data_IF_628090331553
#
_entry.id   IF_628090331553
#
_cell.length_a   1.000
_cell.length_b   1.000
_cell.length_c   1.000
_cell.angle_alpha   90.00
_cell.angle_beta   90.00
_cell.angle_gamma   90.00
#
_symmetry.space_group_name_H-M   'P 1'
#
loop_
_entity.id
_entity.type
_entity.pdbx_description
1 polymer ?
#
# COMPACT_ATOMS: atom_id res chain seq x y z
N UNK A 1 -7.81 8.80 -20.67
CA UNK A 1 -7.49 7.76 -19.85
C UNK A 1 -8.55 7.38 -19.00
N UNK A 2 -8.92 6.22 -19.25
CA UNK A 2 -9.66 5.30 -18.52
C UNK A 2 -9.52 4.53 -17.53
N UNK A 3 -10.08 4.11 -16.25
CA UNK A 3 -9.99 3.47 -14.92
C UNK A 3 -10.58 2.08 -15.14
N UNK A 4 -10.08 1.23 -14.87
CA UNK A 4 -11.13 0.27 -14.58
C UNK A 4 -10.83 -0.49 -13.06
N UNK A 5 -11.49 -0.98 -12.64
CA UNK A 5 -12.07 -2.07 -11.59
C UNK A 5 -11.61 -3.16 -11.94
N UNK A 6 -11.19 -4.37 -10.86
CA UNK A 6 -10.86 -5.81 -11.55
C UNK A 6 -11.50 -6.20 -10.55
N UNK A 7 -12.37 -7.63 -10.40
CA UNK A 7 -12.61 -8.70 -9.55
C UNK A 7 -11.67 -9.61 -9.13
N UNK A 8 -11.11 -9.72 -10.19
CA UNK A 8 -9.93 -11.39 -10.01
C UNK A 8 -8.67 -10.52 -9.68
N UNK A 9 -8.17 -11.13 -8.36
CA UNK A 9 -6.80 -10.88 -8.06
C UNK A 9 -5.79 -11.14 -9.48
N UNK A 10 -5.93 -12.04 -10.23
CA UNK A 10 -5.11 -12.85 -11.24
C UNK A 10 -5.21 -11.95 -11.98
N UNK A 11 -6.21 -11.81 -12.71
CA UNK A 11 -6.09 -10.64 -13.29
C UNK A 11 -5.38 -9.27 -13.11
N UNK A 12 -5.92 -8.80 -12.06
CA UNK A 12 -5.10 -7.35 -11.98
C UNK A 12 -3.43 -8.30 -11.57
N UNK A 13 -3.23 -8.54 -11.07
CA UNK A 13 -1.50 -8.90 -10.86
C UNK A 13 -1.26 -9.71 -12.46
N UNK A 14 -1.69 -9.72 -13.20
CA UNK A 14 -1.30 -10.05 -14.62
C UNK A 14 -0.99 -8.56 -15.17
N UNK A 15 -1.89 -7.99 -15.40
CA UNK A 15 -2.26 -6.11 -15.76
C UNK A 15 -1.50 -5.00 -15.00
N UNK A 16 -0.81 -4.92 -13.52
CA UNK A 16 -0.23 -4.19 -12.89
C UNK A 16 1.21 -4.80 -12.25
N UNK A 17 1.71 -5.95 -12.53
CA UNK A 17 2.89 -6.05 -12.10
C UNK A 17 3.44 -5.81 -12.84
N UNK A 18 3.70 -5.80 -14.55
CA UNK A 18 4.33 -4.75 -15.53
C UNK A 18 4.18 -3.06 -15.02
N UNK A 19 3.65 -2.77 -14.48
CA UNK A 19 3.37 -1.27 -14.17
C UNK A 19 4.29 -0.98 -12.98
N UNK A 20 4.13 -1.97 -11.80
CA UNK A 20 5.46 -2.09 -10.76
C UNK A 20 6.59 -2.13 -10.56
N UNK A 21 6.91 -3.24 -11.45
CA UNK A 21 8.25 -3.59 -12.04
C UNK A 21 9.04 -2.41 -12.76
N UNK A 22 8.48 -1.47 -12.87
CA UNK A 22 9.21 -0.42 -13.92
C UNK A 22 10.40 0.45 -12.18
N UNK A 23 9.60 -0.03 -11.24
CA UNK A 23 10.48 0.62 -10.18
C UNK A 23 10.48 -0.34 -8.83
N UNK A 24 11.17 -1.52 -8.87
CA UNK A 24 10.66 -2.10 -8.15
C UNK A 24 11.09 -1.88 -6.18
N UNK A 25 11.64 -0.98 -6.32
CA UNK A 25 12.26 -0.14 -4.93
C UNK A 25 11.04 0.47 -4.75
N UNK A 26 10.55 1.42 -5.43
CA UNK A 26 9.64 2.18 -5.23
C UNK A 26 8.12 1.61 -4.74
N UNK A 27 8.12 0.61 -5.68
CA UNK A 27 6.77 0.06 -5.57
C UNK A 27 7.10 -1.76 -4.75
N UNK A 28 8.24 -1.60 -4.24
CA UNK A 28 8.35 -3.11 -3.02
C UNK A 28 7.14 -3.50 -2.40
N UNK A 29 6.17 -2.47 -1.53
CA UNK A 29 5.04 -2.74 -0.96
C UNK A 29 4.14 -3.51 -1.60
N UNK A 30 3.98 -2.60 -3.10
CA UNK A 30 2.62 -3.03 -4.28
C UNK A 30 2.92 -4.64 -4.60
N UNK A 31 4.46 -4.81 -4.74
CA UNK A 31 5.12 -6.03 -5.53
C UNK A 31 4.47 -7.36 -4.07
N UNK A 32 5.33 -6.95 -3.12
CA UNK A 32 4.91 -7.61 -1.70
C UNK A 32 3.35 -8.24 -2.08
N UNK A 33 2.78 -7.20 -1.40
CA UNK A 33 0.96 -8.01 -1.85
C UNK A 33 0.78 -8.18 -2.75
N UNK A 34 1.35 -8.05 -4.05
CA UNK A 34 1.10 -8.89 -5.45
C UNK A 34 1.20 -10.59 -5.51
N UNK A 35 2.44 -10.26 -4.66
CA UNK A 35 2.97 -11.72 -4.18
C UNK A 35 2.52 -12.53 -3.54
N UNK A 36 1.71 -12.27 -2.08
CA UNK A 36 0.59 -13.06 -1.26
C UNK A 36 -0.46 -13.56 -1.97
N UNK A 37 0.06 -15.09 -1.33
CA UNK A 37 -1.06 -16.39 -1.65
C UNK A 37 -2.35 -16.10 -2.16
N UNK A 38 -2.96 -14.78 -1.89
CA UNK A 38 -4.59 -14.35 -1.76
C UNK A 38 -4.64 -12.69 -1.25
N UNK A 39 -5.25 -12.36 -2.39
CA UNK A 39 -5.67 -10.91 -1.90
C UNK A 39 -6.90 -10.82 -1.12
N UNK A 40 -7.48 -9.62 -0.22
CA UNK A 40 -8.52 -10.18 0.81
C UNK A 40 -10.00 -9.87 -0.74
N UNK A 41 -10.88 -9.86 -0.29
CA UNK A 41 -12.28 -10.43 -0.80
C UNK A 41 -12.07 -8.40 -1.13
N UNK A 42 -12.67 -7.76 -0.07
CA UNK A 42 -12.59 -6.70 -0.48
C UNK A 42 -11.46 -5.50 -0.62
N UNK A 43 -10.59 -6.09 -1.41
CA UNK A 43 -9.51 -5.29 -1.88
C UNK A 43 -10.21 -4.86 -3.04
N UNK A 44 -9.57 -3.51 -3.28
CA UNK A 44 -9.81 -2.26 -4.60
C UNK A 44 -8.62 -2.40 -5.61
N UNK A 45 -9.28 -2.78 -6.94
CA UNK A 45 -7.99 -3.11 -7.61
C UNK A 45 -8.08 -2.01 -8.70
N UNK A 46 -7.05 -0.96 -9.08
CA UNK A 46 -7.56 -0.10 -10.64
C UNK A 46 -6.44 -0.83 -11.69
N UNK A 47 -7.01 -0.34 -12.40
CA UNK A 47 -5.83 -0.19 -13.64
C UNK A 47 -6.18 1.07 -14.29
N UNK A 48 -4.97 1.57 -15.19
CA UNK A 48 -5.59 2.96 -15.52
C UNK A 48 -5.12 2.50 -17.07
N UNK A 49 -5.63 3.17 -18.07
CA UNK A 49 -5.71 2.54 -19.37
C UNK A 49 -5.11 4.01 -20.69
N UNK A 50 -4.66 3.86 -21.51
CA UNK A 50 -3.90 4.74 -22.31
C UNK A 50 -4.20 4.26 -23.82
N UNK A 51 -4.78 4.84 -24.74
CA UNK A 51 -4.82 3.67 -26.12
C UNK A 51 -4.92 2.45 -25.56
N UNK A 52 -5.53 1.74 -25.41
CA UNK A 52 -5.63 0.19 -25.41
C UNK A 52 -4.71 -0.17 -24.35
N UNK A 53 -3.46 0.40 -23.77
CA UNK A 53 -2.27 -0.30 -22.91
C UNK A 53 -2.94 0.25 -21.38
N UNK A 54 -2.19 -0.62 -20.53
CA UNK A 54 -2.14 -0.28 -19.14
C UNK A 54 -1.11 0.71 -19.09
N UNK A 55 -1.18 1.45 -18.37
CA UNK A 55 -0.02 2.57 -18.06
C UNK A 55 0.24 3.47 -17.04
N UNK A 56 -0.94 2.54 -15.82
CA UNK A 56 -0.70 2.45 -14.00
C UNK A 56 -1.64 1.92 -13.50
N UNK A 57 -1.72 1.58 -12.40
CA UNK A 57 -2.09 0.73 -11.35
C UNK A 57 -2.25 1.14 -10.19
N UNK A 58 -3.60 0.64 -9.13
CA UNK A 58 -3.60 1.17 -7.79
C UNK A 58 -4.34 -0.08 -7.56
N UNK A 59 -4.14 -0.32 -6.00
CA UNK A 59 -3.88 -0.75 -5.09
C UNK A 59 -4.63 -0.64 -3.62
N UNK A 60 -5.74 -1.32 -3.17
CA UNK A 60 -5.99 -1.15 -1.75
C UNK A 60 -6.21 -2.41 -1.17
N UNK A 61 -5.86 -2.89 0.01
CA UNK A 61 -6.27 -4.09 1.07
C UNK A 61 -6.50 -3.53 2.18
N UNK A 62 -8.06 -3.44 2.67
CA UNK A 62 -8.26 -2.75 3.62
C UNK A 62 -7.76 -3.53 4.75
N UNK A 63 -7.26 -3.04 6.19
CA UNK A 63 -7.60 -1.18 6.23
C UNK A 63 -6.20 -0.35 5.76
N UNK A 64 -5.54 -0.92 4.84
CA UNK A 64 -4.14 -0.10 4.84
C UNK A 64 -4.95 1.18 3.13
N UNK A 65 -4.18 2.28 3.13
CA UNK A 65 -4.09 3.12 2.50
C UNK A 65 -4.25 2.21 0.96
N UNK A 66 -4.76 3.27 0.55
CA UNK A 66 -4.42 2.92 -1.48
C UNK A 66 -3.45 3.59 -1.45
N UNK A 67 -2.60 2.66 -2.01
CA UNK A 67 -1.30 2.97 -2.99
C UNK A 67 -1.79 3.23 -4.06
N UNK A 68 -1.49 4.46 -4.66
CA UNK A 68 -1.86 5.19 -6.05
C UNK A 68 -0.70 5.82 -6.71
N UNK A 69 0.29 4.94 -6.00
CA UNK A 69 1.41 5.67 -6.60
C UNK A 69 2.20 5.31 -8.46
N UNK A 70 1.12 4.07 -8.72
CA UNK A 70 1.60 3.64 -9.82
C UNK A 70 0.59 4.62 -10.78
N UNK A 71 -0.38 5.50 -10.68
CA UNK A 71 -0.96 5.99 -11.20
C UNK A 71 -0.60 7.24 -12.18
N UNK A 72 -0.50 7.55 -13.53
CA UNK A 72 0.36 8.46 -13.95
C UNK A 72 -0.90 9.73 -13.75
N UNK A 73 -0.47 11.09 -14.08
CA UNK A 73 -1.15 12.17 -13.51
C UNK A 73 -2.61 12.40 -14.36
N UNK A 74 -2.54 12.08 -15.76
CA UNK A 74 -3.93 11.55 -16.08
C UNK A 74 -5.04 11.02 -15.28
N UNK A 75 -4.27 9.76 -14.77
CA UNK A 75 -5.45 8.75 -14.29
C UNK A 75 -6.07 9.29 -13.12
N UNK A 76 -5.56 10.13 -12.35
CA UNK A 76 -5.76 10.12 -10.84
C UNK A 76 -7.19 11.23 -10.73
N UNK A 77 -7.92 12.19 -11.43
CA UNK A 77 -8.85 11.74 -11.32
C UNK A 77 -10.48 11.02 -12.10
N UNK A 78 -10.22 10.29 -12.99
CA UNK A 78 -11.04 9.33 -13.29
C UNK A 78 -10.99 8.12 -12.37
N UNK A 79 -9.77 7.59 -11.49
CA UNK A 79 -9.21 6.85 -10.32
C UNK A 79 -10.67 7.53 -9.34
N UNK A 80 -10.38 8.67 -8.83
CA UNK A 80 -11.05 9.24 -7.74
C UNK A 80 -12.89 9.16 -7.83
N UNK A 81 -13.41 9.18 -9.25
CA UNK A 81 -14.50 9.23 -10.00
C UNK A 81 -14.75 7.78 -9.72
N UNK A 82 -14.21 7.29 -10.17
CA UNK A 82 -14.53 5.35 -10.01
C UNK A 82 -15.06 4.96 -8.22
N UNK A 83 -13.74 5.80 -7.72
CA UNK A 83 -13.77 5.04 -5.83
C UNK A 83 -14.40 6.00 -5.56
N UNK A 84 -15.15 7.05 -5.35
CA UNK A 84 -16.28 7.79 -4.78
C UNK A 84 -17.39 7.23 -5.37
N UNK A 85 -17.73 6.63 -6.00
CA UNK A 85 -18.94 6.15 -6.13
C UNK A 85 -19.02 4.44 -5.98
N UNK A 86 -17.98 3.55 -5.81
CA UNK A 86 -17.70 2.61 -5.01
C UNK A 86 -17.52 2.25 -3.72
N UNK A 87 -16.24 3.61 -3.30
CA UNK A 87 -15.57 3.22 -1.54
C UNK A 87 -15.73 4.24 -0.71
N UNK A 88 -17.11 4.87 -0.56
CA UNK A 88 -17.45 6.03 -0.09
C UNK A 88 -16.15 6.47 1.34
N UNK A 89 -15.84 5.35 1.69
CA UNK A 89 -15.04 5.38 3.12
C UNK A 89 -13.42 4.76 2.73
N UNK A 90 -12.63 5.33 1.31
CA UNK A 90 -11.91 5.91 1.54
C UNK A 90 -10.53 6.58 2.78
N UNK A 91 -10.23 5.70 3.49
CA UNK A 91 -10.01 6.62 4.91
C UNK A 91 -8.75 7.45 4.70
N UNK A 92 -7.21 6.76 3.59
CA UNK A 92 -6.18 7.76 3.18
C UNK A 92 -5.61 7.01 1.91
N UNK A 93 -4.81 7.68 1.90
CA UNK A 93 -3.99 6.90 0.33
C UNK A 93 -2.70 7.12 0.44
N UNK A 94 -1.57 6.65 -0.39
CA UNK A 94 0.00 6.59 -0.39
C UNK A 94 0.41 6.46 -1.34
N UNK A 95 1.81 6.90 -1.47
CA UNK A 95 2.26 6.70 -2.78
C UNK A 95 3.73 7.82 -2.87
N UNK A 96 3.92 8.16 -3.91
CA UNK A 96 4.80 9.77 -4.19
C UNK A 96 4.35 10.69 -3.87
N UNK A 97 4.52 11.70 -2.58
CA UNK A 97 4.39 12.89 -2.51
C UNK A 97 3.40 13.52 -3.37
N UNK A 98 4.19 14.10 -4.84
CA UNK A 98 3.33 14.93 -5.81
C UNK A 98 1.90 14.10 -6.18
N UNK A 99 2.11 12.49 -6.12
CA UNK A 99 0.46 11.62 -6.82
C UNK A 99 -0.21 11.91 -5.63
N UNK A 100 0.17 11.49 -4.66
CA UNK A 100 -0.82 11.32 -3.00
C UNK A 100 -1.28 12.69 -3.21
N UNK A 101 -0.51 13.75 -3.10
CA UNK A 101 -1.01 14.74 -2.83
C UNK A 101 -1.98 15.32 -3.86
N UNK A 102 -1.57 14.97 -5.20
CA UNK A 102 -3.15 15.19 -6.13
C UNK A 102 -4.38 14.42 -6.44
N UNK A 103 -3.98 13.36 -5.64
CA UNK A 103 -5.13 12.57 -5.54
C UNK A 103 -5.98 12.63 -4.02
N UNK A 104 -5.22 13.32 -3.03
CA UNK A 104 -6.02 13.36 -2.14
C UNK A 104 -6.86 14.87 -2.39
N UNK A 105 -6.28 16.15 -2.84
CA UNK A 105 -6.83 17.08 -3.93
C UNK A 105 -8.05 16.78 -4.44
N UNK A 106 -8.45 16.18 -5.50
CA UNK A 106 -8.97 15.71 -6.42
C UNK A 106 -10.35 14.56 -5.76
N UNK A 107 -9.69 13.77 -4.15
CA UNK A 107 -10.77 13.21 -3.76
C UNK A 107 -11.54 14.71 -2.68
N UNK A 108 -10.74 15.67 -2.11
CA UNK A 108 -11.54 16.61 -1.14
C UNK A 108 -12.35 17.24 -2.49
N UNK A 109 -12.19 17.51 -3.89
CA UNK A 109 -13.01 18.49 -4.41
C UNK A 109 -14.29 17.64 -5.21
N UNK A 110 -14.04 16.20 -5.36
CA UNK A 110 -14.82 15.45 -5.50
C UNK A 110 -16.10 14.86 -4.83
N UNK A 111 -15.96 14.51 -3.30
CA UNK A 111 -16.28 14.52 -2.22
C UNK A 111 -16.82 15.15 -0.94
N UNK A 112 -16.04 15.90 -0.64
CA UNK A 112 -15.86 17.37 0.52
C UNK A 112 -15.18 17.20 1.52
N UNK A 113 -14.69 15.68 1.63
CA UNK A 113 -13.88 15.07 2.66
C UNK A 113 -12.60 15.58 2.44
N UNK A 114 -12.29 16.40 3.69
CA UNK A 114 -10.78 17.24 3.92
C UNK A 114 -10.09 16.48 4.12
N UNK A 115 -8.53 16.45 3.98
CA UNK A 115 -7.15 15.84 4.48
C UNK A 115 -7.33 16.09 6.15
N UNK A 116 -7.50 15.17 6.98
CA UNK A 116 -7.02 15.71 8.40
C UNK A 116 -5.65 15.38 8.76
N UNK A 117 -5.12 14.44 8.13
CA UNK A 117 -3.97 14.58 8.13
C UNK A 117 -2.58 13.85 7.09
N UNK A 118 -1.16 14.34 7.25
CA UNK A 118 -0.07 14.12 6.38
C UNK A 118 0.85 13.87 6.87
N UNK A 119 1.15 12.55 6.50
CA UNK A 119 2.41 12.09 7.15
C UNK A 119 3.50 11.84 5.86
N UNK A 120 4.75 12.18 6.09
CA UNK A 120 6.07 12.06 4.90
C UNK A 120 7.14 11.03 5.80
N UNK A 121 7.14 10.07 4.91
CA UNK A 121 7.96 8.44 4.83
C UNK A 121 8.86 9.12 4.35
N UNK A 122 10.51 8.40 4.22
CA UNK A 122 11.36 8.55 3.44
C UNK A 122 11.39 6.75 3.04
N UNK A 123 11.09 6.46 1.64
CA UNK A 123 11.88 5.09 1.29
C UNK A 123 13.66 4.95 1.17
N UNK A 124 13.79 4.25 2.08
CA UNK A 124 15.52 3.91 1.77
C UNK A 124 15.65 2.66 1.28
N UNK A 125 16.94 3.09 0.75
CA UNK A 125 17.49 1.43 -0.34
C UNK A 125 18.62 0.90 0.20
N UNK A 126 18.86 -0.11 0.19
CA UNK A 126 20.51 -0.55 0.69
C UNK A 126 21.06 -1.37 -0.29
N UNK A 127 21.76 -0.60 -0.55
CA UNK A 127 23.15 -0.72 -1.54
C UNK A 127 24.33 -2.19 -1.26
N UNK A 128 24.73 -2.28 0.01
CA UNK A 128 25.74 -3.06 0.80
C UNK A 128 25.16 -3.28 1.82
N UNK A 129 24.90 -4.89 2.75
CA UNK A 129 24.55 -4.89 3.71
C UNK A 129 26.36 -5.18 4.42
N UNK A 130 26.29 -4.84 4.98
CA UNK A 130 27.51 -4.50 6.13
C UNK A 130 27.12 -6.04 7.36
N UNK A 131 27.36 -6.94 7.65
CA UNK A 131 27.10 -8.23 8.19
C UNK A 131 27.41 -7.81 9.38
N UNK A 132 26.90 -7.07 10.40
CA UNK A 132 27.71 -7.14 12.23
C UNK A 132 27.92 -8.35 12.77
N UNK A 133 29.39 -8.60 13.04
CA UNK A 133 29.46 -10.10 14.22
C UNK A 133 29.23 -10.15 15.10
N UNK A 134 27.78 -11.30 15.35
CA UNK A 134 27.29 -10.74 16.70
C UNK A 134 27.32 -12.56 17.26
N UNK A 135 27.21 -12.79 18.41
CA UNK A 135 26.27 -13.67 18.95
C UNK A 135 25.65 -14.12 18.91
N UNK A 136 25.43 -15.48 19.03
CA UNK A 136 23.97 -16.24 18.48
C UNK A 136 23.88 -17.12 16.97
N UNK A 137 22.96 -17.62 16.90
CA UNK A 137 22.55 -18.00 15.67
C UNK A 137 20.95 -17.46 15.13
N UNK A 138 20.54 -17.42 14.09
CA UNK A 138 19.03 -17.13 13.21
C UNK A 138 18.82 -18.69 13.48
N UNK A 139 17.03 -18.25 14.23
CA UNK A 139 16.45 -19.69 13.71
C UNK A 139 14.81 -19.22 13.77
N UNK A 140 14.49 -20.48 13.12
CA UNK A 140 12.64 -19.95 13.12
C UNK A 140 12.36 -20.17 14.41
N UNK A 141 11.00 -19.17 14.60
CA UNK A 141 10.04 -19.12 16.09
C UNK A 141 9.90 -20.55 16.73
N UNK A 142 9.38 -20.49 18.07
CA UNK A 142 8.78 -21.18 18.78
C UNK A 142 7.57 -20.82 19.22
N UNK A 143 6.51 -21.83 19.42
CA UNK A 143 5.52 -21.45 20.37
C UNK A 143 6.06 -20.62 21.47
N UNK A 144 6.48 -20.96 22.19
CA UNK A 144 7.04 -20.24 23.50
C UNK A 144 7.71 -19.02 23.20
N UNK A 145 8.20 -18.86 22.12
CA UNK A 145 9.03 -16.77 21.56
C UNK A 145 7.63 -16.38 21.27
N UNK A 146 6.61 -16.89 21.83
CA UNK A 146 5.17 -15.56 21.07
C UNK A 146 5.31 -14.26 21.59
N UNK A 147 5.21 -14.82 23.51
CA UNK A 147 5.32 -13.30 24.32
C UNK A 147 6.73 -12.22 24.22
N UNK A 148 7.82 -13.32 24.04
CA UNK A 148 8.83 -12.26 23.90
C UNK A 148 8.86 -11.43 22.53
N UNK A 149 8.48 -12.18 21.24
CA UNK A 149 8.10 -11.59 20.19
C UNK A 149 6.85 -10.55 20.34
N UNK A 150 5.88 -10.39 20.81
CA UNK A 150 4.89 -10.05 20.97
C UNK A 150 5.36 -8.43 22.03
N UNK A 151 6.16 -8.78 22.92
CA UNK A 151 6.82 -7.82 23.70
C UNK A 151 7.97 -7.03 23.36
N UNK A 152 8.74 -7.32 21.85
CA UNK A 152 9.32 -6.63 20.88
C UNK A 152 8.99 -6.00 19.88
N UNK A 153 7.80 -6.52 19.27
CA UNK A 153 7.28 -5.82 18.57
C UNK A 153 6.21 -4.75 19.06
N UNK A 154 5.45 -4.88 20.29
CA UNK A 154 5.17 -3.68 21.30
C UNK A 154 6.14 -2.46 21.23
N UNK A 155 7.50 -2.74 21.80
CA UNK A 155 8.49 -2.08 22.01
C UNK A 155 8.99 -0.84 20.53
N UNK A 156 8.52 -2.06 19.62
CA UNK A 156 9.25 -1.62 18.53
C UNK A 156 8.56 -0.30 17.53
N UNK A 157 6.95 -0.57 17.98
CA UNK A 157 6.08 -0.04 17.41
C UNK A 157 5.98 1.54 18.07
N UNK A 158 6.08 1.18 19.63
CA UNK A 158 6.49 2.27 20.27
C UNK A 158 7.95 3.13 20.04
N UNK A 159 8.60 3.27 19.31
CA UNK A 159 9.92 3.84 19.59
C UNK A 159 10.25 3.87 18.05
N UNK A 160 9.41 3.02 16.56
CA UNK A 160 9.23 3.54 15.90
C UNK A 160 8.32 4.53 15.47
N UNK A 161 7.31 4.76 15.88
CA UNK A 161 6.25 5.57 15.61
C UNK A 161 5.21 6.26 16.50
N UNK A 162 5.90 6.24 17.99
CA UNK A 162 5.32 6.60 19.37
C UNK A 162 4.10 5.81 20.08
N UNK A 163 3.51 5.21 18.83
CA UNK A 163 2.29 5.09 19.09
C UNK A 163 2.56 3.12 20.04
N UNK A 164 1.35 2.77 20.76
CA UNK A 164 1.43 1.19 21.77
C UNK A 164 0.31 0.63 20.56
N UNK A 165 1.15 -0.40 19.95
CA UNK A 165 0.03 -1.57 18.62
C UNK A 165 -0.93 -1.47 19.72
N UNK A 166 -2.20 -1.72 18.61
CA UNK A 166 -3.85 -1.61 18.56
C UNK A 166 -3.57 -3.51 19.24
N UNK A 167 -4.63 -3.87 20.15
CA UNK A 167 -4.71 -5.34 20.58
C UNK A 167 -5.11 -5.98 19.35
N UNK A 168 -4.56 -7.33 19.24
CA UNK A 168 -5.04 -8.07 18.26
C UNK A 168 -6.70 -8.32 17.75
N UNK A 169 -7.79 -8.37 18.98
CA UNK A 169 -8.87 -8.17 19.26
C UNK A 169 -9.70 -7.22 17.96
N UNK A 170 -8.78 -6.19 17.61
CA UNK A 170 -9.44 -5.08 16.78
C UNK A 170 -9.72 -5.44 15.02
N UNK A 171 -8.57 -7.03 14.73
CA UNK A 171 -8.68 -7.32 13.58
C UNK A 171 -9.68 -8.14 13.30
N UNK A 172 -10.78 -8.91 13.73
CA UNK A 172 -12.09 -9.29 13.17
C UNK A 172 -12.80 -8.89 12.38
#
# INVERSE_FOLDING_TARGET
>A
MQVRTHDSADEFRALAGPVYHRDPIAFTVELAGLAAPALPADAVLLTAWDAGRVVGAAVQTPPYPLACGGLPDGAVAPAVDVLADRTPRLTAVRGPLEVATRFAAAWTQRTGVAVAERTEERLQALDRLEVPTVAGEHRTHRASDTDLLADWSGRFFVEAFGVAPRPLADHR
#
